data_IF_703860878959
#
_entry.id   IF_703860878959
#
_cell.length_a   1.000
_cell.length_b   1.000
_cell.length_c   1.000
_cell.angle_alpha   90.00
_cell.angle_beta   90.00
_cell.angle_gamma   90.00
#
_symmetry.space_group_name_H-M   'P 1'
#
loop_
_entity.id
_entity.type
_entity.pdbx_description
1 polymer ?
#
# COMPACT_ATOMS: atom_id res chain seq x y z
N UNK A 1 -26.68 11.34 -33.72
CA UNK A 1 -26.63 10.32 -32.70
C UNK A 1 -25.58 10.13 -31.70
N UNK A 2 -24.28 10.42 -32.35
CA UNK A 2 -22.78 11.05 -32.04
C UNK A 2 -22.79 11.42 -30.84
N UNK A 3 -23.39 13.25 -30.81
CA UNK A 3 -24.09 14.29 -30.06
C UNK A 3 -24.27 13.87 -28.90
N UNK A 4 -25.08 12.99 -28.60
CA UNK A 4 -25.78 12.55 -27.16
C UNK A 4 -25.05 12.06 -26.34
N UNK A 5 -24.08 10.55 -26.98
CA UNK A 5 -23.54 9.65 -26.41
C UNK A 5 -22.06 10.42 -25.61
N UNK A 6 -21.38 11.58 -26.79
CA UNK A 6 -20.53 12.63 -26.25
C UNK A 6 -20.68 13.36 -24.46
N UNK A 7 -22.46 13.68 -24.77
CA UNK A 7 -22.67 14.45 -23.07
C UNK A 7 -22.74 13.78 -22.35
N UNK A 8 -23.28 12.51 -21.93
CA UNK A 8 -23.23 11.49 -20.56
C UNK A 8 -22.30 10.99 -20.01
N UNK A 9 -21.14 10.72 -20.97
CA UNK A 9 -19.86 10.29 -20.57
C UNK A 9 -19.06 11.88 -20.07
N UNK A 10 -19.10 12.99 -20.73
CA UNK A 10 -18.73 14.23 -20.25
C UNK A 10 -19.34 14.68 -18.90
N UNK A 11 -20.52 13.75 -18.68
CA UNK A 11 -20.54 14.64 -17.11
C UNK A 11 -20.16 13.45 -15.71
N UNK A 12 -20.02 12.62 -16.80
CA UNK A 12 -19.07 11.01 -15.65
C UNK A 12 -17.64 11.69 -15.72
N UNK A 13 -16.70 12.44 -17.03
CA UNK A 13 -15.38 12.49 -16.81
C UNK A 13 -15.40 13.67 -15.84
N UNK A 14 -16.32 14.57 -15.62
CA UNK A 14 -16.28 15.63 -14.96
C UNK A 14 -16.30 15.56 -13.24
N UNK A 15 -17.51 14.86 -13.26
CA UNK A 15 -17.78 13.99 -11.48
C UNK A 15 -16.07 13.30 -11.15
N UNK A 16 -15.28 12.59 -12.23
CA UNK A 16 -13.92 12.18 -11.66
C UNK A 16 -12.88 13.06 -11.94
N UNK A 17 -13.02 13.96 -12.59
CA UNK A 17 -11.84 15.07 -11.92
C UNK A 17 -11.94 15.36 -11.21
N UNK A 18 -13.02 15.69 -9.85
CA UNK A 18 -13.22 16.71 -8.81
C UNK A 18 -12.77 15.57 -7.51
N UNK A 19 -12.52 14.23 -8.00
CA UNK A 19 -12.29 12.94 -7.00
C UNK A 19 -10.82 13.29 -6.13
N UNK A 20 -10.68 13.24 -5.28
CA UNK A 20 -9.30 12.69 -4.67
C UNK A 20 -8.37 11.51 -5.49
N UNK A 21 -9.19 10.56 -5.72
CA UNK A 21 -8.45 9.20 -5.82
C UNK A 21 -8.11 9.59 -7.67
N UNK A 22 -7.13 8.87 -8.24
CA UNK A 22 -6.59 8.14 -9.24
C UNK A 22 -7.46 7.98 -9.97
N UNK A 23 -8.73 8.26 -11.17
CA UNK A 23 -9.13 7.31 -11.64
C UNK A 23 -8.66 7.20 -13.28
N UNK A 24 -9.51 5.94 -13.70
CA UNK A 24 -9.03 5.19 -15.02
C UNK A 24 -10.28 5.47 -15.32
N UNK A 25 -10.85 5.27 -16.63
CA UNK A 25 -12.27 4.90 -17.44
C UNK A 25 -11.42 4.10 -18.26
N UNK A 26 -11.88 2.83 -18.50
CA UNK A 26 -11.56 1.94 -20.01
C UNK A 26 -12.38 0.86 -20.60
N UNK A 27 -12.27 0.65 -21.10
CA UNK A 27 -13.22 -0.65 -21.96
C UNK A 27 -12.59 -1.81 -21.55
N UNK A 28 -13.61 -2.90 -21.40
CA UNK A 28 -13.30 -4.14 -21.19
C UNK A 28 -12.03 -4.88 -21.25
N UNK A 29 -11.52 -4.64 -22.78
CA UNK A 29 -10.29 -5.02 -23.66
C UNK A 29 -9.41 -4.21 -22.76
N UNK A 30 -9.17 -3.33 -21.80
CA UNK A 30 -8.03 -2.11 -21.50
C UNK A 30 -8.08 -1.27 -21.77
N UNK A 31 -8.59 -0.99 -23.38
CA UNK A 31 -8.17 0.72 -23.73
C UNK A 31 -8.56 2.10 -23.11
N UNK A 32 -7.57 2.42 -22.56
CA UNK A 32 -8.10 3.69 -21.76
C UNK A 32 -8.87 4.92 -22.47
N UNK A 33 -9.87 5.34 -21.68
CA UNK A 33 -10.87 6.20 -22.51
C UNK A 33 -10.82 7.82 -22.12
N UNK A 34 -10.10 7.82 -20.34
CA UNK A 34 -10.14 8.84 -20.09
C UNK A 34 -9.57 8.83 -18.37
N UNK A 35 -8.84 9.66 -18.47
CA UNK A 35 -7.80 9.66 -17.05
C UNK A 35 -8.04 11.42 -16.59
N UNK A 36 -8.45 11.12 -14.96
CA UNK A 36 -8.51 12.55 -14.02
C UNK A 36 -7.30 13.05 -13.89
N UNK A 37 -7.09 14.68 -13.99
CA UNK A 37 -5.72 15.27 -13.85
C UNK A 37 -5.37 14.42 -12.19
N UNK A 38 -5.87 13.82 -11.07
CA UNK A 38 -5.15 13.40 -10.26
C UNK A 38 -3.79 12.12 -10.44
N UNK A 39 -4.95 11.12 -11.42
CA UNK A 39 -3.58 10.18 -12.12
C UNK A 39 -2.61 10.70 -13.09
N UNK A 40 -2.46 11.97 -13.71
CA UNK A 40 -1.73 12.63 -14.81
C UNK A 40 -0.73 13.35 -13.87
N UNK A 41 -1.17 13.44 -12.84
CA UNK A 41 -0.17 14.24 -11.71
C UNK A 41 0.87 13.43 -10.61
N UNK A 42 0.31 12.27 -10.41
CA UNK A 42 0.91 10.94 -9.95
C UNK A 42 2.06 10.25 -10.92
N UNK A 43 1.49 9.95 -12.14
CA UNK A 43 2.32 9.27 -13.11
C UNK A 43 3.27 10.80 -13.89
N UNK A 44 3.41 11.89 -13.64
CA UNK A 44 3.79 12.70 -14.22
C UNK A 44 3.93 12.50 -15.67
N UNK A 45 2.64 12.30 -16.63
CA UNK A 45 2.24 12.24 -17.58
C UNK A 45 1.44 13.32 -18.23
N UNK A 46 1.38 13.13 -19.60
CA UNK A 46 0.17 14.28 -20.45
C UNK A 46 -0.75 13.23 -20.77
N UNK A 47 -2.04 13.98 -20.52
CA UNK A 47 -3.06 12.97 -20.71
C UNK A 47 -3.21 12.75 -22.35
N UNK A 48 -2.40 13.00 -23.25
CA UNK A 48 -2.48 12.42 -24.99
C UNK A 48 -1.40 11.27 -24.81
N UNK A 49 -0.63 11.49 -24.23
CA UNK A 49 0.13 9.98 -23.62
C UNK A 49 -0.46 8.69 -23.07
N UNK A 50 -1.66 8.93 -22.49
CA UNK A 50 -1.84 7.82 -21.62
C UNK A 50 -3.73 7.66 -22.56
N UNK A 51 -4.11 8.22 -23.12
CA UNK A 51 -4.95 7.99 -23.88
C UNK A 51 -5.23 7.15 -24.84
N UNK A 52 -5.91 6.21 -25.20
CA UNK A 52 -5.49 4.85 -25.97
C UNK A 52 -5.01 4.50 -26.03
N UNK A 53 -4.01 4.34 -24.76
CA UNK A 53 -3.10 3.27 -24.58
C UNK A 53 -3.81 1.93 -23.89
N UNK A 54 -3.24 0.98 -23.30
CA UNK A 54 -3.80 -0.20 -22.66
C UNK A 54 -3.82 0.20 -21.10
N UNK A 55 -4.50 -0.64 -20.35
CA UNK A 55 -4.46 -0.17 -18.44
C UNK A 55 -3.36 -1.14 -18.56
N UNK A 56 -2.96 -2.15 -19.05
CA UNK A 56 -1.71 -3.16 -18.34
C UNK A 56 -0.52 -2.34 -18.93
N UNK A 57 -0.32 -1.01 -19.72
CA UNK A 57 0.96 -0.81 -19.74
C UNK A 57 1.26 0.34 -18.45
N UNK A 58 -0.10 0.41 -17.83
CA UNK A 58 0.26 1.54 -16.57
C UNK A 58 0.12 0.75 -15.13
N UNK A 59 -0.76 -0.36 -14.98
CA UNK A 59 -1.05 -1.01 -13.86
C UNK A 59 -0.30 -2.37 -14.00
N UNK A 60 0.18 -2.91 -13.15
CA UNK A 60 1.30 -4.19 -13.29
C UNK A 60 0.94 -4.89 -11.87
N UNK A 61 0.81 -6.13 -12.00
CA UNK A 61 0.45 -7.04 -11.07
C UNK A 61 1.65 -8.32 -10.76
N UNK A 62 2.20 -8.29 -9.74
CA UNK A 62 3.34 -9.26 -9.44
C UNK A 62 2.42 -10.86 -9.44
N UNK A 63 1.46 -11.04 -9.93
CA UNK A 63 0.51 -12.20 -9.75
C UNK A 63 0.03 -12.17 -11.36
N UNK A 64 0.62 -11.40 -12.17
CA UNK A 64 -0.06 -11.35 -13.70
C UNK A 64 1.09 -11.99 -14.46
N UNK A 65 2.47 -12.03 -14.43
CA UNK A 65 2.87 -12.89 -15.15
C UNK A 65 2.58 -14.01 -16.04
N UNK A 66 1.52 -15.04 -15.05
CA UNK A 66 1.19 -16.25 -16.19
C UNK A 66 -0.56 -15.75 -16.51
N UNK A 67 -1.07 -14.61 -16.79
CA UNK A 67 -2.32 -14.75 -16.76
C UNK A 67 -2.44 -14.21 -18.36
N UNK A 68 -3.77 -15.29 -19.19
CA UNK A 68 -3.82 -14.70 -20.43
C UNK A 68 -3.78 -13.25 -21.09
N UNK A 69 -3.29 -13.13 -22.67
CA UNK A 69 -3.52 -11.82 -23.28
C UNK A 69 -4.86 -10.82 -23.26
N UNK A 70 -5.69 -11.60 -22.34
CA UNK A 70 -7.18 -10.39 -22.82
C UNK A 70 -7.61 -10.46 -21.24
N UNK A 71 -6.77 -10.35 -20.67
CA UNK A 71 -7.64 -10.01 -19.10
C UNK A 71 -7.02 -9.11 -18.42
N UNK A 72 -7.87 -7.87 -17.76
CA UNK A 72 -7.53 -6.92 -17.21
C UNK A 72 -6.58 -7.17 -15.98
N UNK A 73 -5.78 -6.51 -15.56
CA UNK A 73 -5.06 -6.80 -14.16
C UNK A 73 -5.56 -6.74 -13.43
N UNK A 74 -7.24 -6.52 -12.75
CA UNK A 74 -7.62 -6.70 -11.73
C UNK A 74 -9.31 -7.05 -11.71
N UNK A 75 -10.01 -7.64 -10.65
CA UNK A 75 -11.44 -7.58 -11.05
C UNK A 75 -12.03 -6.33 -10.89
N UNK A 76 -13.24 -6.87 -11.48
CA UNK A 76 -14.77 -5.77 -11.92
C UNK A 76 -15.41 -6.02 -10.78
N UNK A 77 -15.77 -6.66 -9.98
CA UNK A 77 -16.54 -6.77 -8.77
C UNK A 77 -16.52 -5.75 -7.92
N UNK A 78 -15.74 -4.58 -7.59
CA UNK A 78 -15.59 -3.81 -6.70
C UNK A 78 -14.72 -4.70 -5.34
N UNK A 79 -13.70 -5.39 -5.60
CA UNK A 79 -12.89 -5.73 -4.80
C UNK A 79 -11.77 -4.83 -4.72
N UNK A 80 -10.60 -4.82 -3.72
CA UNK A 80 -9.69 -4.08 -3.80
C UNK A 80 -8.46 -5.27 -4.37
N UNK A 81 -7.31 -4.46 -5.14
CA UNK A 81 -6.50 -4.99 -5.77
C UNK A 81 -5.14 -4.15 -4.97
N UNK A 82 -3.73 -5.16 -4.77
CA UNK A 82 -3.06 -3.89 -4.54
C UNK A 82 -1.99 -4.35 -5.86
N UNK A 83 -1.84 -3.57 -6.86
CA UNK A 83 -1.10 -3.21 -8.20
C UNK A 83 0.18 -1.93 -8.21
N UNK A 84 0.79 -2.54 -8.87
CA UNK A 84 1.74 -1.34 -9.26
C UNK A 84 2.00 -0.25 -10.44
N UNK A 85 1.89 1.05 -10.05
CA UNK A 85 1.22 2.09 -10.97
C UNK A 85 2.47 2.48 -11.39
N UNK A 86 2.97 2.46 -12.95
CA UNK A 86 4.32 2.98 -13.41
C UNK A 86 4.04 4.45 -13.59
N UNK A 87 5.45 5.22 -13.26
CA UNK A 87 5.69 6.52 -13.74
C UNK A 87 6.21 6.62 -14.75
N UNK A 88 6.26 7.84 -15.32
CA UNK A 88 6.67 8.41 -16.70
C UNK A 88 8.21 8.10 -16.18
N UNK A 89 9.19 8.16 -15.21
CA UNK A 89 10.80 7.49 -15.14
C UNK A 89 11.18 6.20 -14.98
N UNK A 90 9.85 5.22 -15.22
CA UNK A 90 9.89 4.01 -15.00
C UNK A 90 9.88 3.34 -13.79
N UNK A 91 9.48 4.19 -12.68
CA UNK A 91 9.68 3.37 -11.59
C UNK A 91 8.21 3.22 -11.04
N UNK A 92 8.00 2.17 -9.99
CA UNK A 92 6.83 1.79 -9.83
C UNK A 92 6.34 2.38 -8.23
N UNK A 93 4.94 2.69 -8.26
CA UNK A 93 4.57 2.87 -6.88
C UNK A 93 3.25 1.85 -6.64
N UNK A 94 3.18 1.37 -5.42
CA UNK A 94 2.33 1.01 -4.75
C UNK A 94 0.71 1.50 -4.82
N UNK A 95 -0.61 0.62 -5.34
CA UNK A 95 -1.23 1.64 -5.34
C UNK A 95 -2.69 0.44 -5.12
N UNK A 96 -3.67 0.89 -4.29
CA UNK A 96 -4.44 0.14 -4.16
C UNK A 96 -5.93 0.40 -5.18
N UNK A 97 -5.84 -0.85 -5.68
CA UNK A 97 -7.18 -0.38 -7.10
C UNK A 97 -8.54 -0.84 -6.80
N UNK A 98 -9.76 -0.22 -6.79
CA UNK A 98 -10.84 -0.62 -7.24
C UNK A 98 -11.28 -0.64 -8.21
N UNK A 99 -12.28 -1.62 -8.93
CA UNK A 99 -12.72 -1.37 -10.31
C UNK A 99 -13.89 -1.76 -10.20
N UNK A 100 -14.97 -1.48 -10.85
CA UNK A 100 -16.38 -1.57 -11.53
C UNK A 100 -16.87 -1.52 -12.85
N UNK A 101 -17.83 -2.24 -13.49
CA UNK A 101 -18.70 -2.20 -14.45
C UNK A 101 -19.41 -1.09 -14.26
N UNK A 102 -19.45 -0.11 -15.31
CA UNK A 102 -20.39 0.65 -15.19
C UNK A 102 -20.92 0.68 -16.94
N UNK A 103 -22.40 0.66 -16.55
CA UNK A 103 -23.05 -0.01 -17.73
C UNK A 103 -24.37 1.50 -18.27
N UNK A 104 -24.23 2.26 -18.93
CA UNK A 104 -24.90 3.54 -18.69
C UNK A 104 -26.35 3.05 -18.92
N UNK A 105 -27.80 4.05 -18.72
CA UNK A 105 -28.78 3.96 -18.32
C UNK A 105 -28.85 3.72 -20.25
N UNK A 106 -30.06 2.52 -20.59
CA UNK A 106 -30.53 2.13 -21.92
C UNK A 106 -31.21 3.34 -22.06
N UNK A 107 -31.35 4.78 -23.21
CA UNK A 107 -32.11 5.31 -23.99
C UNK A 107 -32.01 5.15 -25.09
N UNK A 108 -31.07 4.35 -26.10
CA UNK A 108 -31.40 4.22 -26.99
C UNK A 108 -30.07 3.48 -27.66
N UNK A 109 -29.97 1.99 -28.05
CA UNK A 109 -29.22 1.40 -28.41
C UNK A 109 -28.29 0.44 -27.65
N UNK A 110 -27.03 -0.66 -28.28
CA UNK A 110 -26.58 -1.58 -27.28
C UNK A 110 -25.42 -0.82 -27.07
N UNK A 111 -25.22 -0.08 -26.01
CA UNK A 111 -23.73 0.47 -25.16
C UNK A 111 -22.90 -0.54 -24.79
N UNK A 112 -21.47 -0.57 -24.80
CA UNK A 112 -20.38 -1.47 -24.58
C UNK A 112 -20.47 -0.87 -23.03
N UNK A 113 -20.37 -1.89 -22.27
CA UNK A 113 -19.76 -1.35 -20.69
C UNK A 113 -18.83 -0.96 -20.55
N UNK A 114 -18.54 -0.13 -19.66
CA UNK A 114 -17.11 0.27 -19.58
C UNK A 114 -16.72 0.20 -18.08
N UNK A 115 -15.48 0.14 -18.20
CA UNK A 115 -14.66 -0.48 -16.36
C UNK A 115 -14.77 1.15 -15.64
N UNK A 116 -14.82 1.37 -14.71
CA UNK A 116 -14.23 2.55 -13.82
C UNK A 116 -13.25 2.05 -12.99
N UNK A 117 -12.02 3.05 -12.78
CA UNK A 117 -10.96 2.45 -12.05
C UNK A 117 -10.55 3.57 -11.12
N UNK A 118 -10.85 3.54 -9.99
CA UNK A 118 -10.01 4.20 -8.84
C UNK A 118 -8.82 3.32 -8.40
N UNK A 119 -7.81 4.55 -8.26
CA UNK A 119 -6.16 4.13 -7.42
C UNK A 119 -6.36 4.97 -6.37
N UNK A 120 -5.91 4.43 -4.99
CA UNK A 120 -5.33 5.11 -4.04
C UNK A 120 -3.91 5.06 -3.53
N UNK A 121 -3.09 6.09 -3.46
CA UNK A 121 -1.43 5.49 -3.69
C UNK A 121 -1.27 4.82 -2.12
N UNK A 122 -0.63 4.28 -1.65
CA UNK A 122 -0.22 3.55 -0.62
C UNK A 122 1.30 3.72 -0.15
N UNK A 123 1.34 4.53 -1.16
CA UNK A 123 2.97 4.98 -0.81
C UNK A 123 3.55 5.36 1.04
N UNK A 124 2.92 6.43 1.72
CA UNK A 124 3.13 6.65 2.92
C UNK A 124 3.04 5.37 3.88
N UNK A 125 1.83 4.78 3.53
CA UNK A 125 1.28 3.56 4.46
C UNK A 125 2.85 2.42 4.26
N UNK A 126 3.30 2.38 3.38
CA UNK A 126 3.99 1.02 2.87
C UNK A 126 5.89 1.71 3.90
N UNK A 127 5.87 3.19 3.44
CA UNK A 127 7.05 3.85 4.11
C UNK A 127 6.75 3.42 5.89
N UNK A 128 5.97 3.84 5.97
CA UNK A 128 5.66 3.72 7.33
C UNK A 128 5.35 2.58 8.20
N UNK A 129 5.10 1.16 7.16
CA UNK A 129 4.89 -0.20 7.74
C UNK A 129 6.40 -0.54 7.08
N UNK A 130 7.49 -0.17 6.71
CA UNK A 130 9.15 -0.15 6.66
C UNK A 130 9.24 0.06 7.95
N UNK A 131 9.44 1.90 8.19
CA UNK A 131 9.95 1.93 9.20
C UNK A 131 9.67 1.08 10.26
N UNK A 132 8.72 0.98 10.75
CA UNK A 132 7.69 0.11 11.79
C UNK A 132 8.43 -1.10 11.85
N UNK A 133 8.73 -2.12 10.83
CA UNK A 133 9.47 -3.01 10.72
C UNK A 133 10.50 -2.86 10.97
N UNK A 134 11.19 -2.32 10.96
CA UNK A 134 13.08 -1.88 10.91
C UNK A 134 13.17 -1.46 12.23
N UNK A 135 12.55 -0.74 13.07
CA UNK A 135 12.32 -0.28 14.24
C UNK A 135 11.88 -1.53 15.15
N UNK A 136 11.32 -2.33 15.31
CA UNK A 136 10.94 -3.41 15.49
C UNK A 136 12.07 -4.71 15.37
N UNK A 137 12.38 -4.53 14.42
CA UNK A 137 13.81 -5.49 14.23
C UNK A 137 15.29 -5.18 15.07
N UNK A 138 15.62 -3.87 14.74
CA UNK A 138 16.18 -3.38 15.83
C UNK A 138 16.20 -3.28 17.36
N UNK A 139 15.00 -2.85 17.77
CA UNK A 139 14.48 -3.47 19.01
C UNK A 139 14.57 -4.74 19.58
N UNK A 140 14.43 -5.90 18.61
CA UNK A 140 14.88 -7.27 18.34
C UNK A 140 15.90 -7.47 19.06
N UNK A 141 16.96 -6.79 18.02
CA UNK A 141 18.54 -6.97 18.02
C UNK A 141 19.17 -6.89 19.45
N UNK A 142 18.83 -5.60 19.74
CA UNK A 142 18.91 -4.92 21.05
C UNK A 142 18.66 -5.78 22.04
N UNK A 143 17.16 -5.87 21.81
CA UNK A 143 16.55 -6.91 23.62
C UNK A 143 17.95 -8.39 23.34
N UNK A 144 17.88 -8.90 22.51
CA UNK A 144 18.59 -9.91 22.24
C UNK A 144 20.19 -9.75 22.68
N UNK A 145 20.95 -8.43 22.46
CA UNK A 145 22.26 -8.19 23.30
C UNK A 145 21.92 -8.10 24.46
N UNK A 146 21.07 -7.28 24.68
CA UNK A 146 20.97 -7.27 26.42
C UNK A 146 20.87 -8.85 27.18
N UNK A 147 19.93 -9.38 26.68
CA UNK A 147 19.75 -10.64 27.10
C UNK A 147 20.93 -11.61 27.31
N UNK A 148 21.58 -11.22 26.03
CA UNK A 148 23.44 -12.46 26.34
C UNK A 148 24.06 -11.93 27.25
N UNK A 149 23.94 -10.46 26.92
CA UNK A 149 25.06 -9.66 28.42
C UNK A 149 24.46 -9.93 29.67
N UNK A 150 22.88 -9.95 29.95
CA UNK A 150 22.71 -10.03 31.16
C UNK A 150 23.68 -11.72 31.72
N UNK A 151 23.06 -12.25 31.05
CA UNK A 151 23.49 -14.14 30.83
C UNK A 151 25.10 -14.58 31.02
N UNK A 152 25.76 -13.99 30.42
CA UNK A 152 27.10 -13.96 30.62
C UNK A 152 27.58 -13.23 32.30
N UNK A 153 26.67 -12.00 32.63
CA UNK A 153 27.45 -11.08 33.74
C UNK A 153 27.07 -12.58 34.61
N UNK A 154 25.36 -12.99 34.90
CA UNK A 154 25.35 -13.97 36.06
C UNK A 154 25.87 -14.99 35.82
N UNK A 155 26.57 -15.61 34.77
CA UNK A 155 27.11 -16.73 34.81
C UNK A 155 28.79 -16.34 35.64
N UNK A 156 28.89 -15.12 35.42
CA UNK A 156 30.22 -14.91 36.04
C UNK A 156 30.51 -14.58 37.27
N UNK A 157 29.14 -13.89 37.85
CA UNK A 157 29.09 -13.57 39.08
C UNK A 157 29.06 -15.08 40.19
N UNK A 158 29.83 -14.99 41.11
CA UNK A 158 29.71 -16.18 41.99
C UNK A 158 28.80 -16.00 42.69
N UNK A 159 28.05 -17.53 43.36
CA UNK A 159 26.80 -17.03 44.19
C UNK A 159 26.74 -16.67 45.08
N UNK A 160 27.98 -16.04 45.65
CA UNK A 160 27.87 -14.82 47.03
C UNK A 160 27.46 -13.35 46.74
N UNK A 161 27.71 -13.22 45.72
CA UNK A 161 28.14 -11.59 45.23
C UNK A 161 26.58 -11.50 44.12
N UNK A 162 25.61 -12.63 43.79
CA UNK A 162 24.84 -12.33 43.11
C UNK A 162 23.61 -11.52 43.43
N UNK A 163 22.94 -11.60 44.48
CA UNK A 163 22.31 -10.63 45.63
C UNK A 163 22.54 -8.99 45.03
N UNK A 164 23.65 -8.87 45.57
CA UNK A 164 24.48 -7.79 45.76
C UNK A 164 24.19 -7.10 44.13
N UNK A 165 24.45 -7.75 43.33
CA UNK A 165 24.61 -7.08 41.83
C UNK A 165 23.08 -7.45 41.04
N UNK A 166 22.29 -7.74 41.98
CA UNK A 166 20.50 -8.02 41.06
C UNK A 166 19.94 -6.50 42.17
N UNK A 167 19.96 -6.40 43.08
CA UNK A 167 19.90 -4.92 43.95
C UNK A 167 19.96 -3.94 42.69
N UNK A 168 21.66 -3.76 42.64
CA UNK A 168 22.24 -2.71 41.77
C UNK A 168 21.76 -2.80 40.90
N UNK A 169 21.48 -3.55 39.93
CA UNK A 169 20.25 -3.76 38.55
C UNK A 169 19.06 -3.46 38.37
N UNK A 170 18.36 -3.44 39.76
CA UNK A 170 16.72 -3.37 40.22
C UNK A 170 16.85 -2.41 40.60
N UNK A 171 18.00 -1.61 40.93
CA UNK A 171 17.66 -0.12 41.59
C UNK A 171 18.03 0.91 40.36
N UNK A 172 18.57 1.10 39.18
CA UNK A 172 19.06 1.37 38.14
C UNK A 172 17.72 0.98 37.07
N UNK A 173 17.46 -0.19 36.59
CA UNK A 173 16.01 -0.69 36.38
C UNK A 173 14.72 0.65 36.37
N UNK A 174 14.74 0.90 38.32
CA UNK A 174 13.36 1.40 38.58
C UNK A 174 13.86 3.12 38.20
N UNK A 175 14.99 3.10 38.47
CA UNK A 175 15.48 4.71 38.22
C UNK A 175 15.38 5.41 36.40
N UNK A 176 15.78 4.42 35.87
CA UNK A 176 15.65 4.59 34.12
C UNK A 176 14.25 4.14 33.42
N UNK A 177 13.67 3.41 34.25
CA UNK A 177 12.08 3.20 33.44
C UNK A 177 11.08 4.34 34.56
N UNK A 178 11.50 4.86 35.45
CA UNK A 178 10.63 5.75 36.50
C UNK A 178 9.50 4.64 37.07
N UNK A 179 10.10 3.52 37.24
CA UNK A 179 9.01 2.41 37.86
C UNK A 179 9.05 2.84 39.53
N UNK A 180 7.93 2.13 40.28
CA UNK A 180 7.54 2.70 41.45
C UNK A 180 7.84 0.99 42.44
N UNK A 181 8.47 0.14 41.28
CA UNK A 181 9.16 -1.14 41.90
C UNK A 181 9.66 -1.94 40.63
N UNK A 182 10.40 -2.86 41.23
CA UNK A 182 10.99 -4.31 40.48
C UNK A 182 11.63 -5.42 41.26
N UNK A 183 10.82 -6.22 40.72
CA UNK A 183 11.13 -7.93 40.61
C UNK A 183 11.79 -8.59 40.20
N UNK A 184 12.81 -9.59 40.97
CA UNK A 184 13.05 -10.61 39.94
C UNK A 184 12.83 -12.08 40.77
N UNK A 185 12.09 -13.06 39.71
CA UNK A 185 11.81 -14.53 40.00
C UNK A 185 12.53 -15.42 39.28
N UNK A 186 12.98 -16.26 40.32
CA UNK A 186 13.50 -17.32 39.71
C UNK A 186 12.80 -18.38 39.39
N UNK A 187 12.82 -19.30 38.68
CA UNK A 187 12.08 -20.52 38.26
C UNK A 187 13.02 -21.64 38.45
N UNK A 188 13.42 -22.43 39.46
CA UNK A 188 13.85 -23.88 39.20
C UNK A 188 13.89 -24.71 37.99
#
# INVERSE_FOLDING_TARGET
METLERNEWADVAQLVEITSDAVIICELDGTILHVNNRLLGLMCEERADVIGGDVKDVLYSSAFERATEHRLPFETDGSENELMLKLSDGSFIPVLVRAGSVTPPRIFGRRAPRVLVALHSIEEQYSHDRQLKRALSELRVANKRLSGTLSVIMSTVGSDELPSLLDTVLNQLVGTLDASGAAIYFSE
#
